data_IF_192851103959
#
_entry.id   IF_192851103959
#
_cell.length_a   1.000
_cell.length_b   1.000
_cell.length_c   1.000
_cell.angle_alpha   90.00
_cell.angle_beta   90.00
_cell.angle_gamma   90.00
#
_symmetry.space_group_name_H-M   'P 1'
#
loop_
_entity.id
_entity.type
_entity.pdbx_description
1 polymer ?
#
# COMPACT_ATOMS: atom_id res chain seq x y z
N UNK A 1 0.80 -33.85 -13.20
CA UNK A 1 -0.37 -33.80 -12.12
C UNK A 1 -0.18 -31.90 -11.91
N UNK A 2 -0.60 -31.17 -12.60
CA UNK A 2 -0.88 -29.87 -12.60
C UNK A 2 -1.87 -28.95 -12.00
N UNK A 3 -2.10 -28.64 -10.61
CA UNK A 3 -3.01 -28.18 -10.06
C UNK A 3 -2.37 -26.47 -10.40
N UNK A 4 -3.74 -26.01 -10.68
CA UNK A 4 -3.84 -24.67 -10.65
C UNK A 4 -4.35 -23.94 -9.36
N UNK A 5 -3.41 -23.39 -8.67
CA UNK A 5 -3.48 -21.95 -7.70
C UNK A 5 -4.05 -21.11 -8.22
N UNK A 6 -5.46 -21.06 -7.81
CA UNK A 6 -6.59 -20.34 -7.55
C UNK A 6 -5.73 -18.69 -7.00
N UNK A 7 -4.85 -17.69 -7.78
CA UNK A 7 -4.80 -16.56 -6.91
C UNK A 7 -5.94 -15.74 -6.63
N UNK A 8 -6.14 -15.87 -5.06
CA UNK A 8 -7.21 -14.32 -5.05
C UNK A 8 -7.02 -13.06 -5.00
N UNK A 9 -7.19 -12.79 -6.88
CA UNK A 9 -7.48 -11.39 -6.77
C UNK A 9 -8.81 -10.94 -6.48
N UNK A 10 -9.05 -9.39 -5.61
CA UNK A 10 -10.07 -9.46 -5.46
C UNK A 10 -10.85 -8.59 -6.46
N UNK A 11 -11.72 -9.17 -7.23
CA UNK A 11 -12.34 -8.59 -8.32
C UNK A 11 -13.74 -8.21 -8.33
N UNK A 12 -14.04 -6.95 -8.09
CA UNK A 12 -15.02 -5.96 -7.74
C UNK A 12 -16.72 -6.67 -8.34
N UNK A 13 -16.60 -7.69 -9.00
CA UNK A 13 -17.85 -8.49 -9.32
C UNK A 13 -19.56 -8.99 -8.13
N UNK A 14 -19.16 -8.47 -7.28
CA UNK A 14 -20.41 -8.55 -5.60
C UNK A 14 -20.35 -7.53 -5.49
N UNK A 15 -21.20 -6.44 -5.79
CA UNK A 15 -21.82 -5.00 -5.28
C UNK A 15 -22.53 -4.66 -6.53
N UNK A 16 -24.04 -4.86 -7.45
CA UNK A 16 -24.68 -3.70 -7.90
C UNK A 16 -26.07 -4.28 -8.50
N UNK A 17 -26.96 -4.70 -7.68
CA UNK A 17 -27.91 -4.35 -7.53
C UNK A 17 -28.85 -3.02 -7.14
N UNK A 18 -29.38 -2.49 -8.27
CA UNK A 18 -30.74 -2.07 -8.57
C UNK A 18 -30.35 -0.55 -7.75
N UNK A 19 -30.92 0.48 -8.40
CA UNK A 19 -32.01 1.58 -9.31
C UNK A 19 -31.44 2.48 -9.87
N UNK A 20 -31.74 3.00 -11.09
CA UNK A 20 -33.13 3.24 -11.77
C UNK A 20 -32.80 4.27 -12.72
N UNK A 21 -33.76 4.65 -13.76
CA UNK A 21 -33.71 4.79 -15.14
C UNK A 21 -33.82 6.60 -15.40
N UNK A 22 -32.62 7.02 -16.08
CA UNK A 22 -32.80 8.29 -17.05
C UNK A 22 -33.05 9.62 -16.64
N UNK A 23 -32.32 10.46 -17.59
CA UNK A 23 -32.98 11.86 -19.02
C UNK A 23 -31.80 12.00 -19.20
N UNK A 24 -31.38 12.31 -20.33
CA UNK A 24 -30.16 13.19 -21.06
C UNK A 24 -30.87 14.51 -21.40
N UNK A 25 -29.63 15.22 -21.01
CA UNK A 25 -30.54 16.86 -21.39
C UNK A 25 -28.62 17.06 -22.34
N UNK A 26 -28.87 17.34 -23.26
CA UNK A 26 -27.54 18.30 -24.06
C UNK A 26 -27.70 19.91 -24.16
N UNK A 27 -26.67 20.50 -23.56
CA UNK A 27 -26.46 21.87 -23.42
C UNK A 27 -25.04 22.19 -23.97
N UNK A 28 -25.24 23.13 -25.21
CA UNK A 28 -24.21 23.56 -25.90
C UNK A 28 -24.30 25.57 -24.62
N UNK A 29 -22.88 25.51 -24.86
CA UNK A 29 -22.58 26.79 -24.77
C UNK A 29 -22.78 27.91 -23.60
N UNK A 30 -21.88 28.33 -22.59
CA UNK A 30 -20.79 29.63 -22.97
C UNK A 30 -19.98 29.96 -21.76
N UNK A 31 -18.93 30.61 -22.93
CA UNK A 31 -17.70 30.35 -22.43
C UNK A 31 -17.94 31.66 -21.65
N UNK A 32 -17.54 32.24 -19.85
CA UNK A 32 -17.32 33.13 -19.68
C UNK A 32 -15.64 32.97 -18.80
N UNK A 33 -14.84 33.64 -19.27
CA UNK A 33 -13.77 33.80 -18.42
C UNK A 33 -13.92 34.44 -17.26
N UNK A 34 -13.41 33.34 -15.87
CA UNK A 34 -13.81 34.14 -14.68
C UNK A 34 -11.89 34.28 -14.57
N UNK A 35 -11.77 35.27 -14.15
CA UNK A 35 -9.69 35.73 -13.95
C UNK A 35 -9.74 34.66 -13.13
N UNK A 36 -8.50 34.28 -13.43
CA UNK A 36 -7.32 32.94 -12.40
C UNK A 36 -6.85 34.23 -11.61
N UNK A 37 -8.06 33.96 -10.30
CA UNK A 37 -7.40 33.98 -8.83
C UNK A 37 -6.19 32.95 -9.24
N UNK A 38 -5.16 33.01 -8.77
CA UNK A 38 -4.12 32.35 -8.67
C UNK A 38 -4.53 32.09 -7.24
N UNK A 39 -5.26 30.24 -7.37
CA UNK A 39 -5.43 29.02 -6.42
C UNK A 39 -4.66 29.26 -5.21
N UNK A 40 -4.92 29.74 -4.19
CA UNK A 40 -4.04 29.30 -2.71
C UNK A 40 -3.70 28.15 -2.43
N UNK A 41 -2.77 28.37 -2.33
CA UNK A 41 -1.92 27.05 -1.48
C UNK A 41 -2.76 26.42 -0.77
N UNK A 42 -3.43 25.08 -1.04
CA UNK A 42 -4.67 24.37 0.34
C UNK A 42 -3.64 24.20 1.31
N UNK A 43 -3.33 25.32 2.00
CA UNK A 43 -3.10 24.61 3.30
C UNK A 43 -3.32 23.44 3.95
N UNK A 44 -2.17 22.34 3.87
CA UNK A 44 -2.54 21.36 4.23
C UNK A 44 -2.27 21.16 5.73
N UNK A 45 -3.00 21.44 6.43
CA UNK A 45 -2.62 21.57 8.40
C UNK A 45 -2.07 20.42 8.16
N UNK A 46 -2.07 19.33 7.94
CA UNK A 46 -1.91 18.36 8.43
C UNK A 46 -0.44 17.54 7.58
N UNK A 47 0.14 18.53 6.80
CA UNK A 47 1.54 18.06 6.09
C UNK A 47 2.49 18.58 6.86
N UNK A 48 3.65 17.93 6.70
CA UNK A 48 4.69 17.91 7.92
C UNK A 48 5.93 17.79 6.50
N UNK A 49 7.39 18.63 7.38
CA UNK A 49 8.43 18.74 6.76
C UNK A 49 9.35 17.61 6.27
N UNK A 50 9.00 16.89 7.93
CA UNK A 50 9.91 15.48 7.52
C UNK A 50 9.38 14.42 7.33
N UNK A 51 10.19 12.89 7.10
CA UNK A 51 9.19 12.33 6.69
C UNK A 51 8.60 11.69 8.55
N UNK A 52 7.42 11.56 7.96
CA UNK A 52 6.20 11.48 8.51
C UNK A 52 4.72 10.72 8.01
N UNK A 53 4.36 9.86 8.75
CA UNK A 53 3.44 9.04 8.32
C UNK A 53 1.99 9.08 8.89
N UNK A 54 0.90 8.64 8.57
CA UNK A 54 -0.30 8.28 9.13
C UNK A 54 -1.10 6.98 8.25
N UNK A 55 -1.77 6.46 9.18
CA UNK A 55 -2.86 5.27 9.11
C UNK A 55 -3.89 5.48 8.37
N UNK A 56 -4.64 4.67 7.38
CA UNK A 56 -5.91 5.10 6.72
C UNK A 56 -6.55 5.32 8.11
N UNK A 57 -7.90 5.57 7.61
CA UNK A 57 -9.18 5.57 8.22
C UNK A 57 -9.26 4.59 8.21
N UNK A 58 -9.68 3.61 9.54
CA UNK A 58 -9.74 2.09 9.93
C UNK A 58 -8.96 0.68 9.35
N UNK A 59 -7.46 1.61 9.75
CA UNK A 59 -6.51 0.80 9.24
C UNK A 59 -6.11 0.64 10.84
N UNK A 60 -5.15 -0.94 11.03
CA UNK A 60 -5.14 -1.64 12.01
C UNK A 60 -3.89 -2.25 11.95
N UNK A 61 -2.64 -2.47 12.51
CA UNK A 61 -1.97 -3.63 12.10
C UNK A 61 -1.98 -4.31 13.46
N UNK A 62 -2.72 -4.03 14.40
CA UNK A 62 -2.94 -5.19 15.75
C UNK A 62 -3.56 -6.65 14.95
N UNK A 63 -4.15 -6.55 13.75
CA UNK A 63 -4.45 -8.02 13.82
C UNK A 63 -3.58 -8.65 12.42
N UNK A 64 -2.50 -7.59 12.11
CA UNK A 64 -1.35 -8.32 11.44
C UNK A 64 -0.22 -8.88 12.07
N UNK A 65 -0.39 -10.50 11.63
CA UNK A 65 0.29 -11.10 12.40
C UNK A 65 1.00 -11.77 10.85
N UNK A 66 2.64 -12.20 11.58
CA UNK A 66 3.60 -13.00 10.37
C UNK A 66 3.08 -14.04 10.30
N UNK A 67 2.65 -14.57 10.57
CA UNK A 67 2.38 -16.07 10.98
C UNK A 67 1.08 -16.81 10.69
N UNK A 68 0.32 -15.45 10.45
CA UNK A 68 -1.04 -15.29 9.75
C UNK A 68 -0.94 -16.24 8.19
N UNK A 69 -2.26 -16.97 8.06
CA UNK A 69 -1.79 -17.99 6.57
C UNK A 69 -2.30 -16.91 5.39
N UNK A 70 -2.84 -15.85 5.48
CA UNK A 70 -2.89 -14.73 4.28
C UNK A 70 -1.73 -13.66 4.21
N UNK A 71 -1.34 -13.84 5.29
CA UNK A 71 0.18 -12.70 5.15
C UNK A 71 1.06 -13.96 4.77
N UNK A 72 1.09 -15.01 5.22
CA UNK A 72 2.05 -16.00 4.47
C UNK A 72 2.00 -15.88 2.90
N UNK A 73 0.86 -16.71 2.71
CA UNK A 73 0.67 -16.48 0.83
C UNK A 73 0.63 -15.32 0.72
N UNK A 74 0.55 -13.98 0.63
CA UNK A 74 0.69 -13.08 0.04
C UNK A 74 2.62 -12.58 0.09
N UNK A 75 3.46 -13.14 0.85
CA UNK A 75 4.80 -13.11 0.63
C UNK A 75 5.39 -14.10 0.14
N UNK A 76 4.62 -15.28 0.22
CA UNK A 76 5.13 -16.09 -0.92
C UNK A 76 4.87 -15.91 -1.98
N UNK A 77 3.85 -15.83 -2.54
CA UNK A 77 3.58 -15.03 -3.71
C UNK A 77 4.28 -13.83 -4.40
N UNK A 78 4.23 -12.60 -3.77
CA UNK A 78 5.58 -11.85 -3.86
C UNK A 78 7.03 -12.03 -3.70
N UNK A 79 7.34 -13.14 -3.12
CA UNK A 79 8.97 -13.74 -3.28
C UNK A 79 8.96 -14.40 -4.44
N UNK A 80 8.05 -15.06 -4.57
CA UNK A 80 7.95 -15.87 -6.26
C UNK A 80 7.93 -14.74 -7.69
N UNK A 81 7.16 -14.15 -6.85
CA UNK A 81 7.09 -12.86 -8.49
C UNK A 81 8.71 -12.08 -8.58
N UNK A 82 8.94 -11.75 -7.11
CA UNK A 82 10.25 -11.33 -7.45
C UNK A 82 11.21 -12.10 -7.74
N UNK A 83 11.60 -13.26 -7.36
CA UNK A 83 12.32 -14.25 -7.87
C UNK A 83 12.66 -14.88 -9.16
N UNK A 84 11.38 -14.76 -9.94
CA UNK A 84 11.07 -15.51 -11.12
C UNK A 84 10.69 -14.11 -11.90
N UNK A 85 10.09 -13.09 -12.12
CA UNK A 85 9.96 -12.13 -13.22
C UNK A 85 10.75 -10.92 -12.74
N UNK A 86 11.14 -10.45 -11.57
CA UNK A 86 12.35 -9.28 -11.36
C UNK A 86 13.35 -9.85 -10.60
N UNK A 87 14.14 -10.59 -10.73
CA UNK A 87 15.18 -10.98 -10.35
C UNK A 87 16.48 -9.84 -10.28
N UNK A 88 16.26 -9.00 -10.84
CA UNK A 88 17.37 -7.87 -11.04
C UNK A 88 16.81 -6.54 -11.41
N UNK A 89 17.32 -5.50 -10.96
CA UNK A 89 17.49 -4.35 -11.71
C UNK A 89 16.84 -4.33 -13.53
N UNK A 90 17.48 -4.81 -13.86
CA UNK A 90 17.34 -5.00 -15.59
C UNK A 90 16.24 -5.64 -15.90
N UNK A 91 15.48 -6.29 -15.15
CA UNK A 91 14.27 -7.03 -15.47
C UNK A 91 13.10 -6.05 -15.07
N UNK A 92 13.36 -5.00 -14.11
CA UNK A 92 12.41 -3.67 -13.80
C UNK A 92 11.99 -2.95 -14.77
N UNK A 93 13.95 -2.87 -15.50
CA UNK A 93 14.09 -1.75 -16.94
C UNK A 93 13.42 -2.11 -18.30
N UNK A 94 13.26 -3.67 -18.09
CA UNK A 94 12.74 -4.29 -19.37
C UNK A 94 11.19 -4.38 -19.18
N UNK A 95 10.49 -4.44 -17.80
CA UNK A 95 9.06 -4.00 -17.42
C UNK A 95 9.01 -3.18 -17.23
N UNK A 96 9.65 -1.84 -18.05
CA UNK A 96 9.03 -0.49 -17.58
C UNK A 96 9.11 0.24 -16.34
N UNK A 97 9.44 -0.42 -15.29
CA UNK A 97 9.13 -0.04 -14.23
C UNK A 97 10.79 1.04 -14.25
N UNK A 98 9.89 2.11 -12.99
CA UNK A 98 10.16 3.70 -13.21
C UNK A 98 10.93 3.81 -11.70
N UNK A 99 12.02 3.80 -11.69
CA UNK A 99 13.03 4.24 -10.19
C UNK A 99 12.50 5.64 -9.48
N UNK A 100 12.17 5.81 -8.34
CA UNK A 100 12.46 6.23 -7.33
C UNK A 100 13.09 6.32 -6.21
N UNK A 101 13.90 7.23 -6.15
CA UNK A 101 15.32 7.02 -5.14
C UNK A 101 15.14 8.26 -4.18
N UNK A 102 14.13 7.50 -3.07
CA UNK A 102 14.13 8.51 -1.78
C UNK A 102 15.22 9.34 -1.77
N UNK A 103 15.12 10.73 -1.21
CA UNK A 103 15.97 12.21 -1.20
C UNK A 103 16.49 11.82 0.28
N UNK A 104 17.15 11.29 -0.11
CA UNK A 104 18.56 11.18 1.00
C UNK A 104 19.04 12.46 2.09
N UNK A 105 18.35 11.89 3.59
CA UNK A 105 19.10 13.21 4.18
C UNK A 105 20.52 12.88 4.45
N UNK A 106 21.28 14.00 4.81
CA UNK A 106 22.56 14.39 5.18
C UNK A 106 23.08 13.20 5.87
N UNK A 107 23.95 12.01 5.81
CA UNK A 107 24.30 11.48 6.82
C UNK A 107 23.31 9.72 7.19
N UNK A 108 22.29 9.69 6.18
CA UNK A 108 21.63 8.44 6.43
C UNK A 108 22.17 7.79 5.28
N UNK A 109 22.47 6.36 5.82
CA UNK A 109 23.08 4.82 5.74
C UNK A 109 21.74 3.78 5.60
N UNK A 110 21.93 3.50 4.19
CA UNK A 110 20.63 2.33 4.04
C UNK A 110 19.32 3.01 3.21
N UNK A 111 19.70 3.25 1.84
CA UNK A 111 18.97 3.65 1.13
C UNK A 111 18.17 2.48 -0.17
N UNK A 112 16.99 2.49 0.41
CA UNK A 112 16.33 1.57 -0.81
C UNK A 112 15.95 2.63 -1.95
N UNK A 113 15.19 2.00 -3.01
CA UNK A 113 14.63 2.98 -3.84
C UNK A 113 13.02 1.84 -4.17
N UNK A 114 12.11 3.02 -4.51
CA UNK A 114 10.94 2.09 -5.09
C UNK A 114 10.92 2.22 -6.31
N UNK A 115 11.05 1.12 -7.11
CA UNK A 115 10.53 0.96 -8.77
C UNK A 115 8.92 0.80 -8.59
N UNK A 116 8.46 2.02 -9.54
CA UNK A 116 7.10 1.97 -9.56
C UNK A 116 6.60 1.41 -11.60
N UNK A 117 5.57 1.01 -11.25
CA UNK A 117 4.86 0.57 -12.87
C UNK A 117 3.90 1.61 -12.82
N UNK A 118 3.48 2.38 -13.50
CA UNK A 118 2.63 2.91 -14.10
C UNK A 118 1.38 2.20 -14.79
N UNK A 119 2.04 0.80 -16.03
CA UNK A 119 1.04 0.32 -16.06
C UNK A 119 0.12 -0.40 -14.74
N UNK A 120 0.48 -0.69 -13.52
CA UNK A 120 0.28 -1.20 -12.49
C UNK A 120 -0.75 -0.55 -11.48
N UNK A 121 0.13 0.77 -11.16
CA UNK A 121 -0.75 1.96 -10.80
C UNK A 121 -1.71 2.27 -11.75
N UNK A 122 -2.25 2.33 -13.18
CA UNK A 122 -3.15 2.59 -13.73
C UNK A 122 -3.86 1.78 -13.79
N UNK A 123 -3.58 0.53 -13.74
CA UNK A 123 -5.39 -0.84 -13.48
C UNK A 123 -6.29 -0.70 -11.97
N UNK A 124 -7.11 -1.84 -12.36
CA UNK A 124 -8.24 -2.09 -11.41
C UNK A 124 -7.81 -2.90 -10.44
N UNK A 125 -6.13 -3.41 -10.61
CA UNK A 125 -6.21 -4.64 -9.33
C UNK A 125 -6.06 -4.03 -8.06
N UNK A 126 -5.97 -4.55 -7.25
CA UNK A 126 -5.44 -4.01 -5.27
C UNK A 126 -4.89 -5.53 -4.77
N UNK A 127 -3.82 -5.11 -4.74
CA UNK A 127 -3.28 -6.13 -3.77
C UNK A 127 -2.69 -7.84 -4.87
N UNK A 128 -2.49 -7.41 -6.21
CA UNK A 128 -1.85 -8.10 -6.47
C UNK A 128 -0.45 -8.97 -6.56
N UNK A 129 -0.03 -9.68 -6.06
CA UNK A 129 1.63 -9.93 -6.07
C UNK A 129 2.50 -10.54 -7.40
N UNK A 130 1.41 -10.81 -8.30
CA UNK A 130 2.13 -10.74 -9.68
C UNK A 130 2.67 -9.43 -9.76
N UNK A 131 1.47 -8.79 -9.89
CA UNK A 131 1.48 -7.20 -10.84
C UNK A 131 1.44 -5.87 -9.70
N UNK A 132 2.59 -6.17 -8.67
CA UNK A 132 2.82 -5.21 -7.89
C UNK A 132 3.06 -3.65 -7.58
N UNK A 133 2.08 -2.56 -7.91
CA UNK A 133 2.53 -1.51 -8.32
C UNK A 133 4.25 -0.81 -8.01
N UNK A 134 4.71 -1.51 -7.05
CA UNK A 134 6.15 -1.30 -7.07
C UNK A 134 6.90 -2.58 -6.47
N UNK A 135 7.79 -2.76 -7.06
CA UNK A 135 8.96 -3.21 -6.48
C UNK A 135 9.71 -2.58 -5.64
N UNK A 136 9.99 -3.11 -4.13
CA UNK A 136 11.19 -2.07 -3.38
C UNK A 136 12.65 -3.04 -3.72
N UNK A 137 13.79 -2.02 -4.25
CA UNK A 137 15.18 -2.30 -3.96
C UNK A 137 16.35 -1.84 -3.00
N UNK A 138 16.99 -2.77 -2.72
CA UNK A 138 17.90 -2.36 -1.50
C UNK A 138 19.14 -1.64 -2.67
N UNK A 139 19.40 -0.49 -2.36
CA UNK A 139 20.39 -0.17 -3.33
C UNK A 139 21.89 -0.57 -2.90
N UNK A 140 22.59 -1.17 -2.06
CA UNK A 140 23.45 -2.02 -1.41
C UNK A 140 23.77 -2.83 -2.17
N UNK A 141 22.72 -3.61 -2.26
CA UNK A 141 23.28 -5.04 -3.02
C UNK A 141 22.75 -5.08 -4.52
N UNK A 142 21.69 -3.76 -4.78
CA UNK A 142 21.09 -3.99 -5.90
C UNK A 142 20.18 -5.22 -6.42
N UNK A 143 19.47 -5.70 -5.34
CA UNK A 143 18.68 -6.88 -5.01
C UNK A 143 16.87 -6.18 -4.68
N UNK A 144 16.09 -6.35 -5.32
CA UNK A 144 14.87 -6.48 -4.97
C UNK A 144 14.78 -7.19 -3.15
N UNK A 145 14.33 -6.61 -2.86
CA UNK A 145 14.13 -6.88 -1.43
C UNK A 145 12.18 -7.23 -0.94
N UNK A 146 11.24 -6.84 -1.48
CA UNK A 146 10.04 -6.24 -1.33
C UNK A 146 9.08 -5.76 -2.22
N UNK A 147 7.95 -6.19 -2.56
CA UNK A 147 7.17 -5.23 -2.78
C UNK A 147 5.91 -4.00 -2.17
N UNK A 148 5.86 -2.92 -2.64
CA UNK A 148 4.76 -2.05 -2.16
C UNK A 148 3.10 -1.95 -3.48
N UNK A 149 2.13 -2.07 -2.19
CA UNK A 149 1.00 -1.72 -3.31
C UNK A 149 0.60 -0.31 -2.96
N UNK A 150 -0.04 0.31 -3.93
CA UNK A 150 -0.44 1.40 -3.85
C UNK A 150 -1.72 1.52 -4.25
N UNK A 151 -3.10 1.96 -3.45
CA UNK A 151 -4.16 2.15 -3.26
C UNK A 151 -4.83 3.15 -4.33
N UNK A 152 -4.78 3.27 -5.96
CA UNK A 152 -5.31 3.62 -7.07
C UNK A 152 -5.81 2.61 -7.90
N UNK A 153 -6.94 3.17 -8.45
CA UNK A 153 -8.11 2.33 -9.23
C UNK A 153 -7.79 3.44 -10.88
N UNK A 154 -7.42 3.07 -11.65
CA UNK A 154 -7.77 4.05 -13.19
C UNK A 154 -6.13 4.85 -12.59
N UNK A 155 -4.93 4.76 -11.42
CA UNK A 155 -4.28 6.09 -11.26
C UNK A 155 -4.72 6.80 -10.50
N UNK A 156 -6.37 7.04 -9.98
CA UNK A 156 -7.11 8.04 -8.82
C UNK A 156 -6.66 6.78 -7.56
N UNK A 157 -6.16 7.48 -6.19
CA UNK A 157 -6.45 7.30 -5.09
C UNK A 157 -7.08 6.85 -4.51
N UNK A 158 -7.86 5.14 -4.03
CA UNK A 158 -9.10 4.51 -3.32
C UNK A 158 -8.88 4.77 -1.94
N UNK A 159 -9.84 3.79 -1.60
CA UNK A 159 -9.68 3.53 0.03
C UNK A 159 -9.26 2.04 -0.30
N UNK A 160 -8.55 2.03 0.50
CA UNK A 160 -7.49 0.16 0.42
C UNK A 160 -8.79 -0.64 1.31
N UNK A 161 -8.66 -1.60 0.91
CA UNK A 161 -9.25 -3.16 1.49
C UNK A 161 -8.58 -3.55 3.16
N UNK A 162 -9.61 -4.10 3.10
CA UNK A 162 -8.80 -4.83 4.55
C UNK A 162 -8.10 -6.51 4.44
N UNK A 163 -6.66 -6.47 4.82
CA UNK A 163 -6.48 -8.10 4.24
C UNK A 163 -7.23 -8.43 4.71
N UNK A 164 -7.35 -8.80 5.80
CA UNK A 164 -8.15 -9.73 6.22
C UNK A 164 -8.96 -9.30 7.64
N UNK A 165 -10.55 -9.80 7.37
CA UNK A 165 -11.07 -9.65 8.56
C UNK A 165 -10.76 -10.43 9.92
N UNK A 166 -11.32 -9.52 10.97
CA UNK A 166 -11.71 -10.00 12.59
C UNK A 166 -12.33 -11.75 12.17
N UNK A 167 -11.80 -12.65 12.42
CA UNK A 167 -12.65 -14.02 12.42
C UNK A 167 -13.90 -13.87 13.43
N UNK A 168 -15.30 -13.39 13.02
CA UNK A 168 -15.95 -13.12 13.95
C UNK A 168 -17.02 -12.09 12.92
N UNK A 169 -16.40 -11.39 12.06
CA UNK A 169 -17.19 -10.53 11.06
C UNK A 169 -17.88 -11.86 9.75
N UNK A 170 -17.60 -12.52 9.82
CA UNK A 170 -18.87 -13.06 9.03
C UNK A 170 -20.28 -13.02 9.45
N UNK A 171 -20.72 -12.24 8.51
CA UNK A 171 -21.80 -11.42 8.30
C UNK A 171 -22.86 -13.24 8.27
N UNK A 172 -23.24 -13.28 9.47
CA UNK A 172 -24.42 -14.55 10.11
C UNK A 172 -25.79 -13.19 9.60
N UNK A 173 -26.07 -13.26 8.11
CA UNK A 173 -27.12 -13.19 7.94
C UNK A 173 -28.64 -14.23 8.01
N UNK A 174 -28.10 -15.20 8.71
CA UNK A 174 -29.47 -15.36 9.49
C UNK A 174 -30.69 -15.16 9.44
N UNK A 175 -31.09 -15.65 8.04
CA UNK A 175 -33.14 -15.60 7.81
C UNK A 175 -33.18 -16.91 8.96
N UNK A 176 -33.25 -16.67 9.63
CA UNK A 176 -34.35 -17.52 10.19
C UNK A 176 -35.41 -17.46 10.81
N UNK A 177 -36.39 -18.20 9.95
CA UNK A 177 -38.32 -18.40 9.79
C UNK A 177 -38.70 -18.56 11.01
N UNK A 178 -39.70 -17.92 11.23
CA UNK A 178 -40.38 -18.18 12.32
C UNK A 178 -40.85 -19.44 13.07
N UNK A 179 -41.03 -19.58 14.65
CA UNK A 179 -41.90 -20.92 14.48
C UNK A 179 -42.53 -20.32 16.38
N UNK A 180 -43.58 -20.25 15.94
CA UNK A 180 -44.80 -20.31 17.44
C UNK A 180 -44.06 -21.21 18.60
N UNK A 181 -44.09 -20.61 19.60
CA UNK A 181 -44.27 -21.38 20.76
C UNK A 181 -44.59 -20.57 22.02
N UNK A 182 -45.97 -20.32 22.21
CA UNK A 182 -46.99 -19.95 23.52
C UNK A 182 -46.48 -21.18 24.55
N UNK A 183 -45.88 -21.01 25.80
CA UNK A 183 -46.79 -21.46 27.20
C UNK A 183 -46.09 -21.01 28.23
N UNK A 184 -47.18 -20.14 28.55
CA UNK A 184 -47.34 -19.58 29.99
C UNK A 184 -47.00 -20.60 31.20
N UNK A 185 -46.10 -20.25 32.36
CA UNK A 185 -46.20 -20.67 33.76
C UNK A 185 -46.03 -19.79 34.63
N UNK A 186 -46.98 -19.73 35.04
CA UNK A 186 -46.83 -19.08 37.00
C UNK A 186 -46.12 -19.38 37.31
N UNK A 187 -45.65 -18.84 38.69
CA UNK A 187 -44.75 -19.46 39.60
C UNK A 187 -44.01 -18.10 40.83
N UNK A 188 -45.24 -18.02 41.15
CA UNK A 188 -44.06 -17.10 42.82
C UNK A 188 -43.80 -17.77 43.38
N UNK A 189 -42.27 -17.18 44.19
CA UNK A 189 -41.97 -17.09 45.37
C UNK A 189 -41.00 -16.61 46.12
N UNK A 190 -40.95 -15.92 46.95
CA UNK A 190 -40.40 -15.04 48.15
C UNK A 190 -39.52 -15.94 48.75
N UNK A 191 -37.76 -15.79 48.64
CA UNK A 191 -36.77 -16.01 49.50
C UNK A 191 -35.54 -14.93 49.89
N UNK A 192 -35.68 -14.00 50.66
CA UNK A 192 -34.50 -13.29 50.94
C UNK A 192 -33.36 -14.40 51.40
N UNK A 193 -32.36 -14.41 51.40
CA UNK A 193 -30.91 -14.95 51.97
C UNK A 193 -29.59 -14.04 51.47
N UNK A 194 -29.07 -13.18 52.22
CA UNK A 194 -27.63 -12.99 51.99
C UNK A 194 -26.91 -14.21 52.18
N UNK A 195 -25.70 -13.88 51.59
CA UNK A 195 -24.44 -14.99 51.50
C UNK A 195 -23.32 -14.22 50.47
N UNK A 196 -22.65 -13.55 51.48
CA UNK A 196 -21.31 -13.20 50.58
C UNK A 196 -20.81 -13.67 49.06
N UNK A 197 -20.53 -12.32 48.02
CA UNK A 197 -19.63 -12.02 47.54
C UNK A 197 -18.42 -12.86 46.87
N UNK A 198 -18.56 -14.24 46.58
CA UNK A 198 -17.42 -14.63 46.00
C UNK A 198 -17.65 -14.11 44.25
N UNK A 199 -16.94 -13.50 44.39
CA UNK A 199 -16.68 -12.80 42.63
C UNK A 199 -16.02 -13.97 42.19
N UNK A 200 -16.88 -15.11 41.57
CA UNK A 200 -16.40 -16.01 40.63
C UNK A 200 -16.00 -14.84 39.17
N UNK A 201 -14.83 -14.98 39.05
CA UNK A 201 -14.49 -14.53 37.72
C UNK A 201 -14.74 -15.72 37.14
N UNK A 202 -15.77 -15.57 36.24
CA UNK A 202 -15.92 -15.78 35.47
C UNK A 202 -15.34 -15.28 34.21
N UNK A 203 -14.00 -15.64 34.04
CA UNK A 203 -13.45 -15.94 32.98
C UNK A 203 -13.73 -16.04 31.61
N UNK A 204 -14.73 -15.33 31.57
CA UNK A 204 -15.12 -15.36 29.99
C UNK A 204 -13.49 -15.33 29.28
N UNK A 205 -12.93 -16.68 29.19
CA UNK A 205 -12.36 -17.02 28.08
C UNK A 205 -13.08 -16.38 26.54
N UNK A 206 -12.99 -15.12 26.34
CA UNK A 206 -13.71 -14.42 25.04
C UNK A 206 -12.58 -15.19 24.55
N UNK A 207 -12.83 -15.59 23.43
CA UNK A 207 -12.85 -16.03 22.15
C UNK A 207 -12.12 -14.55 22.14
N UNK A 208 -10.58 -14.34 21.79
CA UNK A 208 -10.07 -13.13 21.40
C UNK A 208 -10.60 -12.56 20.25
N UNK A 209 -11.29 -11.35 20.38
CA UNK A 209 -11.66 -10.58 19.25
C UNK A 209 -10.78 -10.41 18.17
N UNK A 210 -10.29 -11.52 17.06
CA UNK A 210 -9.33 -11.10 15.95
C UNK A 210 -9.22 -10.01 15.82
N UNK A 211 -8.13 -9.12 15.85
CA UNK A 211 -8.47 -7.74 15.19
C UNK A 211 -8.24 -8.18 13.83
N UNK A 212 -9.11 -7.13 13.10
CA UNK A 212 -9.06 -6.75 11.85
C UNK A 212 -7.38 -6.51 11.45
N UNK A 213 -6.67 -7.20 10.00
CA UNK A 213 -5.30 -6.59 9.67
C UNK A 213 -6.22 -5.35 8.22
N UNK A 214 -5.30 -4.39 8.29
CA UNK A 214 -4.86 -3.18 7.71
C UNK A 214 -3.56 -2.65 7.80
N UNK A 215 -2.90 -3.02 7.58
CA UNK A 215 -1.25 -1.91 7.35
C UNK A 215 -1.24 -0.73 6.79
N UNK A 216 -2.21 -0.67 5.77
CA UNK A 216 -2.00 0.60 5.05
C UNK A 216 -1.93 2.07 5.64
N UNK A 217 -0.83 2.91 5.16
CA UNK A 217 -0.88 3.97 5.70
C UNK A 217 -0.53 5.41 4.66
N UNK A 218 -0.64 6.51 4.30
CA UNK A 218 0.22 7.31 3.64
C UNK A 218 1.41 7.95 4.31
N UNK A 219 1.81 8.66 3.11
CA UNK A 219 2.84 9.85 3.63
C UNK A 219 2.47 11.37 3.89
N UNK A 220 2.72 11.56 4.35
CA UNK A 220 2.33 13.26 4.93
C UNK A 220 3.21 14.01 5.41
N UNK A 221 4.59 13.82 5.07
CA UNK A 221 6.01 14.15 5.48
C UNK A 221 5.94 14.59 3.72
N UNK A 222 6.70 15.65 3.70
CA UNK A 222 7.12 16.63 2.59
C UNK A 222 7.71 15.32 1.31
N UNK A 223 9.08 14.71 1.92
CA UNK A 223 10.06 14.06 1.10
C UNK A 223 8.75 12.78 0.73
N UNK A 224 7.50 11.95 1.54
CA UNK A 224 6.69 11.01 0.19
C UNK A 224 5.85 11.38 -0.50
N UNK A 225 5.28 13.13 0.28
CA UNK A 225 4.66 13.96 -0.70
C UNK A 225 5.25 14.18 -2.26
N UNK A 226 6.48 14.62 -1.75
CA UNK A 226 6.92 14.85 -3.21
C UNK A 226 7.74 13.92 -4.32
N UNK A 227 8.19 12.44 -3.34
CA UNK A 227 8.05 11.75 -4.30
C UNK A 227 6.93 11.33 -5.20
N UNK A 228 5.15 11.21 -4.79
CA UNK A 228 4.46 10.83 -5.26
C UNK A 228 4.50 12.10 -6.69
N UNK A 229 4.61 13.11 -6.06
CA UNK A 229 4.37 14.35 -6.67
C UNK A 229 5.20 14.09 -8.47
N UNK A 230 6.64 14.11 -7.99
CA UNK A 230 7.31 13.82 -8.98
C UNK A 230 7.21 12.54 -9.90
N UNK A 231 6.49 11.72 -9.45
CA UNK A 231 6.41 9.80 -9.92
C UNK A 231 5.30 10.92 -10.97
N UNK A 232 3.85 12.09 -10.51
CA UNK A 232 3.52 12.37 -11.71
C UNK A 232 3.60 12.82 -12.77
N UNK A 233 4.16 13.86 -12.09
CA UNK A 233 4.76 14.55 -12.94
C UNK A 233 5.98 14.22 -14.16
N UNK A 234 6.60 13.87 -13.70
CA UNK A 234 7.56 13.30 -15.03
C UNK A 234 6.86 12.18 -15.59
N UNK A 235 6.47 11.23 -15.26
CA UNK A 235 6.20 9.85 -16.10
C UNK A 235 4.86 10.02 -16.44
N UNK A 236 3.98 10.22 -15.74
CA UNK A 236 2.64 10.83 -16.49
C UNK A 236 2.32 11.47 -17.10
N UNK A 237 3.34 12.66 -17.13
CA UNK A 237 3.60 13.99 -18.22
C UNK A 237 2.41 14.43 -17.74
N UNK A 238 2.03 14.50 -16.64
CA UNK A 238 1.09 16.10 -16.26
C UNK A 238 1.74 17.32 -15.85
N UNK A 239 3.23 17.35 -16.25
CA UNK A 239 3.94 18.61 -16.58
C UNK A 239 3.44 19.61 -17.99
N UNK A 240 2.60 18.96 -18.98
CA UNK A 240 2.04 19.40 -19.82
C UNK A 240 0.78 20.22 -20.06
N UNK A 241 0.38 19.65 -18.75
CA UNK A 241 -1.10 20.89 -18.25
C UNK A 241 -0.70 21.91 -17.08
N UNK A 242 0.73 21.81 -16.36
CA UNK A 242 0.95 22.93 -15.45
C UNK A 242 2.01 22.87 -14.47
N UNK A 243 2.28 23.41 -13.37
CA UNK A 243 3.30 23.42 -12.04
C UNK A 243 2.60 22.60 -11.28
N UNK A 244 4.12 21.77 -10.80
CA UNK A 244 4.32 20.73 -10.10
C UNK A 244 3.12 21.20 -8.42
N UNK A 245 2.13 20.34 -8.41
CA UNK A 245 1.45 20.28 -7.90
C UNK A 245 1.28 19.33 -6.61
N UNK A 246 2.26 20.02 -5.49
CA UNK A 246 2.47 18.47 -4.26
C UNK A 246 1.68 18.56 -3.04
N UNK A 247 0.63 17.23 -3.05
CA UNK A 247 -0.73 16.79 -2.78
C UNK A 247 -0.75 16.71 -1.52
N UNK A 248 -1.47 17.08 -0.10
CA UNK A 248 -1.34 16.81 0.73
C UNK A 248 -1.09 15.72 1.94
N UNK A 249 -1.22 13.97 1.13
CA UNK A 249 -0.50 13.58 1.53
C UNK A 249 -0.66 12.68 0.15
N UNK A 250 0.59 11.51 0.25
CA UNK A 250 0.50 10.22 -0.56
C UNK A 250 -0.89 9.86 -0.93
N UNK A 251 -1.15 8.68 -2.21
CA UNK A 251 -2.21 7.72 -1.78
C UNK A 251 -1.87 6.62 -0.88
N UNK A 252 -2.53 6.34 -0.24
CA UNK A 252 -2.34 4.69 0.57
C UNK A 252 -1.84 3.90 -0.24
N UNK A 253 -0.81 3.19 0.50
CA UNK A 253 0.52 2.53 0.17
C UNK A 253 0.64 0.93 1.35
N UNK A 254 0.91 -0.13 1.25
CA UNK A 254 1.51 -1.09 2.36
C UNK A 254 2.93 -2.09 1.49
N UNK A 255 3.05 -2.17 2.04
CA UNK A 255 4.97 -2.77 2.34
C UNK A 255 4.70 -4.27 2.61
N UNK A 256 5.52 -4.84 1.28
CA UNK A 256 5.34 -6.30 2.26
C UNK A 256 7.14 -6.94 2.04
N UNK A 257 7.59 -6.88 2.65
CA UNK A 257 8.64 -7.53 2.80
C UNK A 257 9.19 -8.92 2.23
N UNK A 258 9.88 -9.47 1.58
CA UNK A 258 10.24 -10.79 1.19
C UNK A 258 11.15 -11.12 2.31
N UNK A 259 12.32 -10.32 2.18
CA UNK A 259 13.35 -10.46 2.86
C UNK A 259 13.06 -10.65 4.91
N UNK A 260 13.52 -11.25 5.73
CA UNK A 260 13.16 -11.54 7.11
C UNK A 260 13.30 -9.78 7.60
N UNK A 261 11.83 -8.73 8.15
CA UNK A 261 11.88 -7.40 9.21
C UNK A 261 11.69 -7.90 10.63
N UNK A 262 12.90 -7.30 11.75
CA UNK A 262 12.68 -7.09 12.65
C UNK A 262 11.15 -6.54 13.33
N UNK A 263 10.19 -5.71 12.85
CA UNK A 263 9.39 -5.12 12.81
C UNK A 263 7.97 -5.80 11.87
N UNK A 264 8.08 -7.04 11.37
CA UNK A 264 7.18 -7.86 10.62
C UNK A 264 7.21 -7.21 9.33
N UNK A 265 6.05 -8.20 8.84
CA UNK A 265 6.49 -7.84 7.42
C UNK A 265 5.50 -7.09 6.29
N UNK A 266 4.61 -6.32 7.33
CA UNK A 266 4.24 -4.98 6.53
C UNK A 266 5.23 -3.75 7.40
N UNK A 267 6.16 -3.95 7.71
CA UNK A 267 7.12 -2.69 8.51
C UNK A 267 6.88 -1.49 7.45
N UNK A 268 6.65 -0.36 7.83
CA UNK A 268 7.03 0.91 7.55
C UNK A 268 8.50 1.15 6.92
N UNK A 269 9.30 1.13 7.66
CA UNK A 269 10.66 1.44 7.21
C UNK A 269 11.21 0.15 6.66
N UNK A 270 12.67 0.27 5.98
CA UNK A 270 13.29 -0.32 5.60
C UNK A 270 13.92 -1.81 6.93
N UNK A 271 14.24 -2.97 6.30
CA UNK A 271 14.58 -3.98 6.81
C UNK A 271 16.27 -3.22 7.35
N UNK A 272 16.82 -3.56 8.53
CA UNK A 272 17.99 -2.71 8.82
C UNK A 272 19.50 -3.85 7.80
N UNK A 273 20.46 -3.47 7.36
CA UNK A 273 21.28 -3.62 6.58
C UNK A 273 21.69 -5.20 6.74
N UNK A 274 21.26 -6.07 8.09
CA UNK A 274 21.61 -7.04 8.15
C UNK A 274 20.74 -8.41 8.47
N UNK A 275 19.58 -7.56 7.24
CA UNK A 275 18.63 -8.70 7.34
C UNK A 275 18.27 -8.69 5.82
N UNK A 276 19.25 -7.60 5.17
CA UNK A 276 17.99 -7.35 3.75
C UNK A 276 19.18 -8.80 2.60
N UNK A 277 20.46 -8.95 3.39
CA UNK A 277 20.61 -10.34 3.01
C UNK A 277 21.85 -9.90 1.39
N UNK A 278 22.88 -10.92 1.22
CA UNK A 278 23.55 -10.89 -0.12
C UNK A 278 24.67 -10.13 -0.11
N UNK A 279 25.60 -10.55 -1.01
CA UNK A 279 26.25 -9.53 -1.76
C UNK A 279 25.62 -8.83 -2.99
N UNK A 280 25.93 -7.81 -3.37
CA UNK A 280 25.57 -7.13 -4.87
C UNK A 280 25.74 -8.04 -5.60
N UNK A 281 24.95 -7.71 -6.50
CA UNK A 281 24.92 -8.54 -7.63
C UNK A 281 25.72 -8.62 -8.79
N UNK A 282 25.88 -9.43 -8.92
CA UNK A 282 27.61 -9.87 -9.64
C UNK A 282 26.85 -9.13 -11.21
N UNK A 283 25.55 -9.45 -11.64
CA UNK A 283 25.11 -9.26 -12.70
C UNK A 283 23.57 -8.24 -12.39
N UNK A 284 23.94 -6.90 -12.74
CA UNK A 284 22.33 -6.57 -12.23
C UNK A 284 21.29 -6.38 -13.51
N UNK A 285 21.36 -7.24 -14.68
CA UNK A 285 20.61 -7.84 -15.54
C UNK A 285 20.48 -6.28 -16.51
N UNK A 286 21.53 -5.19 -16.49
CA UNK A 286 21.65 -4.46 -17.86
C UNK A 286 22.97 -4.03 -18.25
N UNK A 287 23.31 -3.29 -18.86
CA UNK A 287 24.61 -2.74 -18.79
C UNK A 287 25.10 -1.60 -18.11
N UNK A 288 25.76 -1.18 -17.22
CA UNK A 288 26.60 -0.26 -16.40
C UNK A 288 27.56 -0.16 -16.43
N UNK A 289 28.52 1.07 -16.54
CA UNK A 289 29.65 1.27 -15.90
C UNK A 289 29.93 1.43 -14.36
N UNK A 290 29.00 1.17 -13.79
CA UNK A 290 29.05 1.16 -11.78
C UNK A 290 29.38 -0.27 -11.64
N UNK A 291 29.86 -0.46 -10.92
CA UNK A 291 30.35 -1.53 -9.74
C UNK A 291 29.59 -1.93 -8.78
N UNK A 292 28.49 -2.78 -8.94
CA UNK A 292 28.11 -2.98 -7.32
C UNK A 292 28.55 -3.37 -6.34
N UNK A 293 29.54 -3.88 -6.25
CA UNK A 293 30.28 -4.19 -5.35
C UNK A 293 30.84 -2.64 -4.35
N UNK A 294 31.25 -1.63 -5.34
CA UNK A 294 31.74 -0.75 -4.77
C UNK A 294 31.00 0.42 -4.96
N UNK A 295 29.77 0.25 -5.56
CA UNK A 295 28.73 1.22 -5.90
C UNK A 295 27.04 0.90 -5.10
N UNK A 296 26.51 2.21 -4.24
CA UNK A 296 25.18 1.94 -4.34
C UNK A 296 24.34 2.23 -5.53
N UNK A 297 23.42 1.61 -5.70
CA UNK A 297 22.50 1.58 -7.34
C UNK A 297 21.96 3.12 -6.96
N UNK A 298 21.77 4.17 -8.20
CA UNK A 298 21.79 5.50 -8.08
C UNK A 298 21.73 5.74 -9.35
N UNK A 299 20.84 7.43 -9.67
CA UNK A 299 20.57 7.86 -11.31
C UNK A 299 21.72 7.89 -12.16
N UNK A 300 23.16 7.91 -11.63
CA UNK A 300 24.30 7.67 -12.14
C UNK A 300 24.90 5.93 -12.53
N UNK A 301 23.98 4.62 -12.29
CA UNK A 301 24.33 3.99 -12.32
C UNK A 301 23.59 3.33 -13.66
N UNK A 302 22.35 4.06 -13.61
CA UNK A 302 21.02 3.63 -14.15
C UNK A 302 21.63 3.94 -16.01
N UNK A 303 20.70 3.12 -16.87
CA UNK A 303 20.84 3.73 -18.77
C UNK A 303 20.06 5.41 -18.44
N UNK A 304 20.66 6.21 -19.57
CA UNK A 304 20.06 7.16 -19.93
C UNK A 304 18.35 7.36 -20.13
N UNK A 305 18.03 6.55 -20.81
CA UNK A 305 16.49 6.15 -20.79
C UNK A 305 15.34 6.30 -19.58
N UNK A 306 16.27 5.65 -18.53
CA UNK A 306 15.63 5.06 -17.19
C UNK A 306 15.92 6.33 -16.35
N UNK A 307 17.07 7.21 -16.66
CA UNK A 307 16.97 8.38 -16.14
C UNK A 307 15.90 9.70 -16.50
N UNK A 308 15.53 10.49 -15.08
CA UNK A 308 14.55 11.29 -16.08
C UNK A 308 14.89 12.28 -16.02
N UNK A 309 14.41 13.32 -16.91
CA UNK A 309 15.41 15.13 -17.66
C UNK A 309 15.61 15.91 -16.15
N UNK A 310 14.44 15.69 -15.24
CA UNK A 310 14.84 16.67 -13.90
C UNK A 310 14.99 15.40 -12.81
N UNK A 311 15.89 15.49 -11.85
CA UNK A 311 16.08 14.53 -10.80
C UNK A 311 15.39 15.25 -9.35
N UNK A 312 14.93 14.48 -8.79
CA UNK A 312 13.82 15.51 -7.05
C UNK A 312 14.59 16.49 -6.99
N UNK A 313 16.04 16.44 -6.80
CA UNK A 313 17.25 17.63 -6.60
C UNK A 313 17.33 18.93 -7.53
N UNK A 314 17.24 18.41 -8.62
CA UNK A 314 17.15 19.55 -9.66
C UNK A 314 15.73 20.59 -9.56
N UNK A 315 14.27 19.88 -9.04
CA UNK A 315 13.31 20.47 -8.27
C UNK A 315 13.89 21.25 -7.07
N UNK A 316 14.13 20.71 -6.13
CA UNK A 316 14.53 21.25 -4.70
C UNK A 316 15.12 22.53 -4.73
N UNK A 317 16.43 22.31 -5.74
CA UNK A 317 17.36 23.70 -5.49
C UNK A 317 16.64 24.99 -6.21
N UNK A 318 15.18 24.93 -7.16
CA UNK A 318 14.35 25.76 -7.37
C UNK A 318 13.46 26.48 -6.61
N UNK A 319 13.24 25.86 -5.10
CA UNK A 319 12.69 26.58 -4.55
C UNK A 319 13.36 27.55 -3.39
#
# INVERSE_FOLDING_TARGET
MNGERSSTTIRRRALLSTVGSAVGVSVVGTTTARGAELGGSRRCPDATIRTDMDHCEDASMEGCADDHPETIELREQASETIDTRYPTVGSLLEEDFLPYFDVKRPGATAGWSHWLSPEYIGDDALVDPDRPESILVDNESWRPIGVMFIATVDGDPVDPPTLYAASGSASGDSIDDGANGDSSGEGEDNGSSHGETDHVETDHDGAGDEKRCSPWHYHRGLPGRLAWAYYRQVHERDYEEGELSIPCRAPYMMHVWTVPHPEGVFAHDAPPPEYRGGLPVADPGFETDADPEEQQLGWDALPEHAVPDRRPRDLLTSW
#
